data_IF_154932789513
#
_entry.id   IF_154932789513
#
_cell.length_a   1.000
_cell.length_b   1.000
_cell.length_c   1.000
_cell.angle_alpha   90.00
_cell.angle_beta   90.00
_cell.angle_gamma   90.00
#
_symmetry.space_group_name_H-M   'P 1'
#
loop_
_entity.id
_entity.type
_entity.pdbx_description
1 polymer ?
#
# COMPACT_ATOMS: atom_id res chain seq x y z
N UNK A 1 -15.33 1.85 12.70
CA UNK A 1 -14.35 0.83 12.91
C UNK A 1 -13.51 0.50 11.98
N UNK A 2 -12.07 0.53 12.12
CA UNK A 2 -10.77 0.34 11.34
C UNK A 2 -10.54 -1.54 10.93
N UNK A 3 -10.32 -1.03 9.83
CA UNK A 3 -9.75 -2.12 9.68
C UNK A 3 -8.59 -2.43 9.14
N UNK A 4 -7.48 -3.07 9.65
CA UNK A 4 -5.83 -2.94 9.17
C UNK A 4 -5.66 -3.99 8.21
N UNK A 5 -4.44 -3.42 7.19
CA UNK A 5 -4.03 -4.23 6.13
C UNK A 5 -2.61 -4.60 5.96
N UNK A 6 -1.80 -5.70 5.23
CA UNK A 6 -0.41 -5.82 5.45
C UNK A 6 -0.92 -5.63 3.96
N UNK A 7 0.09 -4.48 3.47
CA UNK A 7 0.06 -4.13 2.53
C UNK A 7 1.40 -4.38 1.38
N UNK A 8 1.67 -5.64 0.56
CA UNK A 8 2.61 -6.19 0.30
C UNK A 8 3.11 -5.66 -1.31
N UNK A 9 3.79 -4.67 -1.41
CA UNK A 9 4.66 -4.44 -2.86
C UNK A 9 5.77 -4.43 -3.19
N UNK A 10 5.93 -3.89 -4.50
CA UNK A 10 7.39 -3.34 -5.17
C UNK A 10 7.39 -1.69 -5.61
N UNK A 11 8.54 -1.12 -4.91
CA UNK A 11 8.62 0.15 -5.36
C UNK A 11 9.63 0.51 -6.32
N UNK A 12 9.38 1.75 -6.90
CA UNK A 12 10.89 2.20 -7.28
C UNK A 12 11.00 3.57 -6.92
N UNK A 13 12.17 4.25 -6.52
CA UNK A 13 12.47 5.54 -6.03
C UNK A 13 13.01 6.41 -7.52
N UNK A 14 12.96 7.63 -7.29
CA UNK A 14 13.19 8.30 -8.39
C UNK A 14 14.89 8.47 -8.69
N UNK A 15 15.23 8.02 -7.99
CA UNK A 15 16.98 7.34 -8.09
C UNK A 15 17.36 6.08 -8.40
N UNK A 16 16.05 5.48 -8.66
CA UNK A 16 16.74 4.31 -9.62
C UNK A 16 16.76 2.76 -9.10
N UNK A 17 16.55 2.91 -7.21
CA UNK A 17 16.21 2.24 -7.00
C UNK A 17 15.69 1.70 -6.57
N UNK A 18 15.26 0.26 -5.91
CA UNK A 18 14.22 -0.66 -6.36
C UNK A 18 13.91 -1.57 -5.17
N UNK A 19 13.30 -2.01 -4.59
CA UNK A 19 12.80 -3.56 -4.03
C UNK A 19 11.31 -3.96 -3.52
N UNK A 20 10.92 -4.37 -2.23
CA UNK A 20 10.02 -4.91 -1.62
C UNK A 20 9.41 -3.92 -0.67
N UNK A 21 8.33 -3.93 -0.37
CA UNK A 21 8.22 -3.16 0.79
C UNK A 21 6.78 -3.60 1.34
N UNK A 22 6.54 -3.86 2.90
CA UNK A 22 5.50 -3.97 3.58
C UNK A 22 4.85 -2.73 4.68
N UNK A 23 3.77 -2.79 4.18
CA UNK A 23 3.67 -1.56 5.34
C UNK A 23 1.69 -1.54 6.16
N UNK A 24 1.77 -1.62 7.09
CA UNK A 24 0.50 -1.87 7.70
C UNK A 24 -0.26 -0.50 7.19
N UNK A 25 -1.42 -0.68 6.99
CA UNK A 25 -2.08 0.57 6.66
C UNK A 25 -3.63 0.61 7.22
N UNK A 26 -4.38 1.55 8.30
CA UNK A 26 -5.27 1.26 8.44
C UNK A 26 -6.34 2.27 7.42
N UNK A 27 -7.90 1.53 7.66
CA UNK A 27 -9.00 2.37 6.20
C UNK A 27 -10.13 1.95 7.51
N UNK A 28 -10.84 2.93 7.19
CA UNK A 28 -12.33 2.91 7.77
C UNK A 28 -13.07 2.13 7.20
N UNK A 29 -12.65 1.58 5.56
CA UNK A 29 -13.69 0.86 4.78
C UNK A 29 -12.89 -0.36 4.94
N UNK A 30 -13.52 -1.37 3.87
CA UNK A 30 -12.66 -2.70 3.60
C UNK A 30 -12.84 -2.38 2.08
N UNK A 31 -11.35 -3.01 2.13
CA UNK A 31 -11.07 -2.51 0.94
C UNK A 31 -11.40 -3.90 -0.25
N UNK A 32 -12.23 -3.76 -1.02
CA UNK A 32 -13.11 -4.49 -1.57
C UNK A 32 -13.11 -4.16 -3.05
N UNK A 33 -12.63 -3.21 -4.02
CA UNK A 33 -12.70 -2.12 -5.10
C UNK A 33 -10.95 -2.04 -5.52
N UNK A 34 -11.02 -1.66 -6.94
CA UNK A 34 -9.70 -1.48 -7.50
C UNK A 34 -9.87 0.82 -6.45
N UNK A 35 -10.57 0.95 -6.81
CA UNK A 35 -10.75 2.32 -6.43
C UNK A 35 -9.84 2.54 -4.78
N UNK A 36 -10.44 1.71 -3.96
CA UNK A 36 -10.09 2.05 -2.84
C UNK A 36 -8.67 1.16 -2.39
N UNK A 37 -8.00 0.90 -3.07
CA UNK A 37 -6.84 -0.24 -3.43
C UNK A 37 -6.06 0.93 -4.08
N UNK A 38 -6.51 1.85 -5.09
CA UNK A 38 -5.62 2.82 -5.88
C UNK A 38 -5.12 4.02 -4.69
N UNK A 39 -6.48 4.17 -3.82
CA UNK A 39 -6.04 5.16 -2.47
C UNK A 39 -4.87 4.74 -1.96
N UNK A 40 -5.06 3.73 -1.41
CA UNK A 40 -4.21 2.87 -0.61
C UNK A 40 -2.51 3.35 -1.35
N UNK A 41 -2.48 2.79 -2.78
CA UNK A 41 -0.95 3.12 -3.51
C UNK A 41 -0.76 4.34 -3.29
N UNK A 42 -1.74 4.97 -3.18
CA UNK A 42 -1.16 6.64 -3.57
C UNK A 42 -0.60 6.99 -2.54
N UNK A 43 -1.40 6.62 -1.20
CA UNK A 43 -0.72 6.75 0.00
C UNK A 43 0.42 6.76 0.53
N UNK A 44 0.74 5.73 0.00
CA UNK A 44 1.98 4.87 0.27
C UNK A 44 2.87 5.60 -0.69
N UNK A 45 2.87 5.67 -1.70
CA UNK A 45 3.91 6.80 -2.86
C UNK A 45 3.86 7.95 -2.24
N UNK A 46 3.13 8.53 -1.42
CA UNK A 46 3.65 10.16 -0.79
C UNK A 46 4.48 9.79 0.44
N UNK A 47 3.87 8.61 1.53
CA UNK A 47 4.50 8.35 2.63
C UNK A 47 6.05 8.40 2.50
N UNK A 48 6.36 7.39 1.39
CA UNK A 48 7.76 7.30 1.48
C UNK A 48 8.76 8.02 0.49
N UNK A 49 7.43 8.60 -0.69
CA UNK A 49 8.23 9.44 -1.43
C UNK A 49 8.92 8.22 -3.07
N UNK A 50 8.11 7.37 -2.77
CA UNK A 50 8.47 6.78 -4.08
C UNK A 50 8.14 7.23 -5.64
N UNK A 51 8.71 6.64 -6.14
CA UNK A 51 8.11 7.19 -7.76
C UNK A 51 7.18 6.29 -8.26
N UNK A 52 7.39 4.75 -7.86
CA UNK A 52 6.43 4.22 -8.21
C UNK A 52 6.14 3.12 -7.47
N UNK A 53 4.97 2.56 -7.48
CA UNK A 53 4.67 1.39 -6.47
C UNK A 53 3.51 0.31 -6.73
N UNK A 54 3.76 -0.81 -6.95
CA UNK A 54 2.95 -1.36 -7.20
C UNK A 54 2.47 -2.54 -5.99
N UNK A 55 1.59 -2.66 -5.72
CA UNK A 55 0.73 -3.78 -4.68
C UNK A 55 0.54 -4.72 -5.25
N UNK A 56 1.68 -6.31 -4.83
CA UNK A 56 1.43 -7.49 -5.25
C UNK A 56 0.42 -8.45 -4.63
N UNK A 57 0.37 -7.74 -2.96
CA UNK A 57 -0.74 -8.58 -1.96
C UNK A 57 -1.04 -7.88 -1.24
N UNK A 58 -2.53 -7.72 -0.64
CA UNK A 58 -3.11 -7.09 0.46
C UNK A 58 -3.73 -8.37 1.22
N UNK A 59 -3.40 -8.48 2.78
CA UNK A 59 -3.50 -9.00 3.61
C UNK A 59 -4.58 -8.15 4.99
N UNK A 60 -5.56 -9.04 5.21
CA UNK A 60 -6.51 -8.23 6.12
C UNK A 60 -5.88 -8.80 7.54
N UNK A 61 -5.58 -7.90 8.25
CA UNK A 61 -5.20 -8.22 9.58
C UNK A 61 -5.96 -8.52 10.80
N UNK A 62 -6.18 -9.13 11.20
CA UNK A 62 -7.16 -9.50 13.19
C UNK A 62 -6.37 -9.00 14.15
N UNK A 63 -7.34 -8.42 14.35
CA UNK A 63 -6.85 -7.77 16.23
C UNK A 63 -6.11 -8.83 16.87
#
# INVERSE_FOLDING_TARGET
MQYKYLVFGFYGMNNGQTGFSENVVENDRKLNNVNEIDKVRDAILQKFDYKTFCILNIMRLKK
#
